data_IF_475441855258
#
_entry.id   IF_475441855258
#
_cell.length_a   1.000
_cell.length_b   1.000
_cell.length_c   1.000
_cell.angle_alpha   90.00
_cell.angle_beta   90.00
_cell.angle_gamma   90.00
#
_symmetry.space_group_name_H-M   'P 1'
#
loop_
_entity.id
_entity.type
_entity.pdbx_description
1 polymer ?
#
# COMPACT_ATOMS: atom_id res chain seq x y z
N UNK A 1 17.77 -8.64 -11.98
CA UNK A 1 17.33 -9.02 -10.15
C UNK A 1 16.19 -8.82 -10.30
N UNK A 2 15.60 -9.78 -9.83
CA UNK A 2 13.81 -9.71 -9.15
C UNK A 2 14.26 -9.36 -7.07
N UNK A 3 12.79 -9.11 -6.46
CA UNK A 3 12.15 -8.78 -5.96
C UNK A 3 12.93 -9.91 -4.55
N UNK A 4 13.12 -11.40 -4.68
CA UNK A 4 13.72 -12.57 -4.15
C UNK A 4 15.23 -12.35 -4.08
N UNK A 5 16.23 -11.83 -5.17
CA UNK A 5 17.63 -11.45 -4.91
C UNK A 5 17.91 -10.65 -4.16
N UNK A 6 17.43 -9.91 -3.74
CA UNK A 6 17.42 -8.55 -3.03
C UNK A 6 17.20 -8.58 -1.34
N UNK A 7 16.18 -9.40 -1.09
CA UNK A 7 16.27 -9.82 -0.27
C UNK A 7 15.18 -11.40 -0.02
N UNK A 8 15.61 -12.18 0.78
CA UNK A 8 14.58 -13.33 1.08
C UNK A 8 13.15 -13.12 1.45
N UNK A 9 12.48 -14.20 1.61
CA UNK A 9 10.68 -13.58 1.72
C UNK A 9 11.04 -13.44 2.96
N UNK A 10 11.51 -13.71 4.46
CA UNK A 10 11.52 -13.77 5.44
C UNK A 10 11.69 -12.08 5.68
N UNK A 11 12.69 -12.15 5.22
CA UNK A 11 13.56 -10.55 5.35
C UNK A 11 12.86 -9.55 4.61
N UNK A 12 11.72 -9.71 3.50
CA UNK A 12 10.89 -8.99 3.36
C UNK A 12 10.00 -8.96 4.13
N UNK A 13 9.18 -9.59 4.57
CA UNK A 13 8.40 -9.97 5.89
C UNK A 13 8.71 -8.56 7.10
N UNK A 14 10.06 -9.33 7.53
CA UNK A 14 10.59 -8.45 8.45
C UNK A 14 10.76 -6.88 8.27
N UNK A 15 10.97 -6.65 6.87
CA UNK A 15 10.92 -5.21 6.61
C UNK A 15 9.62 -5.11 6.40
N UNK A 16 8.71 -5.48 5.61
CA UNK A 16 6.75 -5.06 6.56
C UNK A 16 6.80 -4.36 7.52
N UNK A 17 6.74 -5.72 8.46
CA UNK A 17 6.53 -5.55 9.51
C UNK A 17 7.24 -4.69 9.97
N UNK A 18 8.65 -4.20 10.10
CA UNK A 18 9.40 -2.76 10.72
C UNK A 18 8.70 -1.55 10.10
N UNK A 19 8.65 -1.27 9.13
CA UNK A 19 7.76 -0.45 8.15
C UNK A 19 5.99 -0.28 8.73
N UNK A 20 5.47 -0.84 9.63
CA UNK A 20 4.31 -0.88 9.46
C UNK A 20 4.30 -0.31 10.84
N UNK A 21 5.35 -1.03 12.08
CA UNK A 21 5.87 -0.67 13.39
C UNK A 21 6.19 0.89 13.73
N UNK A 22 6.62 1.34 12.32
CA UNK A 22 7.50 2.39 12.54
C UNK A 22 6.53 3.81 12.26
N UNK A 23 5.48 3.32 10.88
CA UNK A 23 4.89 4.70 10.19
C UNK A 23 3.69 4.23 10.61
N UNK A 24 2.74 3.33 11.17
CA UNK A 24 1.33 2.40 11.39
C UNK A 24 0.71 2.78 10.05
N UNK A 25 1.18 2.31 8.97
CA UNK A 25 0.76 2.07 7.44
C UNK A 25 0.03 0.73 7.44
N UNK A 26 -0.84 0.26 6.98
CA UNK A 26 -0.83 -1.44 6.30
C UNK A 26 0.88 -1.26 5.09
N UNK A 27 1.40 -2.20 5.11
CA UNK A 27 2.82 -2.46 4.24
C UNK A 27 2.79 -3.42 3.22
N UNK A 28 2.73 -3.58 2.34
CA UNK A 28 2.92 -4.67 1.55
C UNK A 28 3.47 -4.25 0.19
N UNK A 29 4.19 -5.73 -0.17
CA UNK A 29 5.73 -6.02 -1.46
C UNK A 29 4.62 -6.38 -2.24
N UNK A 30 5.10 -6.42 -3.47
CA UNK A 30 4.55 -6.60 -4.67
C UNK A 30 6.27 -6.93 -5.56
N UNK A 31 5.84 -8.34 -6.52
CA UNK A 31 6.49 -8.90 -7.35
C UNK A 31 6.69 -8.25 -8.59
N UNK A 32 7.08 -8.58 -9.78
CA UNK A 32 7.29 -7.65 -10.94
C UNK A 32 5.66 -7.71 -11.61
N UNK A 33 4.92 -9.15 -10.78
CA UNK A 33 3.53 -9.41 -11.43
C UNK A 33 2.27 -8.60 -10.94
N UNK A 34 2.78 -7.51 -9.87
CA UNK A 34 1.97 -6.99 -8.58
C UNK A 34 1.35 -8.31 -7.63
N UNK A 35 1.99 -9.39 -7.43
CA UNK A 35 1.23 -10.15 -6.60
C UNK A 35 2.60 -10.12 -5.11
N UNK A 36 1.61 -10.21 -3.95
CA UNK A 36 2.68 -10.29 -2.88
C UNK A 36 3.07 -11.85 -2.55
N UNK A 37 4.21 -11.96 -1.99
CA UNK A 37 5.17 -12.94 -1.49
C UNK A 37 5.29 -13.08 -0.29
N UNK A 38 4.65 -12.21 0.67
CA UNK A 38 5.48 -12.00 2.24
C UNK A 38 4.45 -13.10 2.70
N UNK A 39 2.79 -13.20 2.08
CA UNK A 39 2.07 -13.95 2.87
C UNK A 39 1.06 -13.33 4.39
N UNK A 40 1.35 -12.04 4.78
CA UNK A 40 0.56 -11.67 5.66
C UNK A 40 0.62 -10.30 5.42
N UNK A 41 -0.17 -9.46 5.95
CA UNK A 41 -0.42 -8.16 5.97
C UNK A 41 -1.11 -7.73 7.42
N UNK A 42 0.00 -6.84 8.08
CA UNK A 42 -0.85 -6.05 9.19
C UNK A 42 -1.72 -4.88 8.60
N UNK A 43 -3.27 -4.93 9.05
CA UNK A 43 -3.71 -3.98 8.70
C UNK A 43 -3.18 -2.93 9.87
N UNK A 44 -3.67 -1.32 9.62
CA UNK A 44 -3.38 -0.31 10.50
C UNK A 44 -5.02 0.25 10.62
N UNK A 45 -5.92 -0.16 10.09
CA UNK A 45 -7.43 0.23 10.67
C UNK A 45 -8.08 -1.39 10.45
N UNK A 46 -9.81 -1.28 10.81
CA UNK A 46 -10.58 -2.61 10.51
C UNK A 46 -11.47 -2.42 8.90
N UNK A 47 -11.12 -1.13 8.41
CA UNK A 47 -12.18 -0.88 7.36
C UNK A 47 -11.30 -1.76 6.07
N UNK A 48 -10.01 -1.69 5.89
CA UNK A 48 -9.52 -2.39 4.66
C UNK A 48 -9.84 -3.62 4.94
N UNK A 49 -9.43 -4.45 5.81
CA UNK A 49 -9.57 -6.23 6.44
C UNK A 49 -11.19 -6.50 5.28
N UNK A 50 -11.57 -5.56 6.26
CA UNK A 50 -13.33 -6.05 5.54
C UNK A 50 -13.71 -5.26 4.06
N UNK A 51 -12.79 -4.65 3.65
CA UNK A 51 -12.77 -3.96 2.20
C UNK A 51 -12.56 -5.45 1.14
N UNK A 52 -11.17 -6.30 1.78
CA UNK A 52 -10.51 -6.63 1.60
C UNK A 52 -10.99 -7.87 1.20
N UNK A 53 -11.78 -8.59 2.64
CA UNK A 53 -12.60 -10.07 2.55
C UNK A 53 -13.63 -10.50 1.58
N UNK A 54 -14.10 -9.19 1.04
CA UNK A 54 -15.27 -9.35 0.08
C UNK A 54 -14.75 -8.56 -1.51
N UNK A 55 -14.85 -10.38 -2.46
CA UNK A 55 -14.73 -10.30 -3.54
C UNK A 55 -14.39 -8.96 -4.45
N UNK A 56 -15.59 -8.63 -4.46
CA UNK A 56 -16.18 -7.30 -4.84
C UNK A 56 -15.59 -5.96 -4.55
N UNK A 57 -15.09 -6.03 -2.96
CA UNK A 57 -14.28 -4.81 -2.65
C UNK A 57 -13.00 -4.57 -2.82
N UNK A 58 -12.08 -5.91 -2.90
CA UNK A 58 -11.30 -6.13 -3.14
C UNK A 58 -10.64 -5.85 -4.46
N UNK A 59 -11.48 -6.28 -5.97
CA UNK A 59 -11.61 -5.94 -6.93
C UNK A 59 -11.90 -4.01 -7.64
N UNK A 60 -13.13 -3.76 -6.73
CA UNK A 60 -13.62 -2.53 -6.79
C UNK A 60 -12.67 -1.41 -6.42
N UNK A 61 -12.00 -1.60 -5.43
CA UNK A 61 -11.28 -0.60 -4.54
C UNK A 61 -9.61 -0.90 -4.44
N UNK A 62 -9.51 -1.86 -3.52
CA UNK A 62 -7.96 -2.21 -3.39
C UNK A 62 -6.92 -2.34 -4.64
N UNK A 63 -7.43 -3.73 -5.63
CA UNK A 63 -6.27 -3.90 -6.50
C UNK A 63 -6.69 -3.02 -7.67
N UNK A 64 -7.85 -2.43 -8.04
CA UNK A 64 -7.63 -1.38 -9.07
C UNK A 64 -6.80 -0.23 -8.68
N UNK A 65 -6.79 0.46 -7.48
CA UNK A 65 -6.05 1.43 -6.67
C UNK A 65 -4.23 0.85 -7.05
N UNK A 66 -4.02 -0.29 -6.70
CA UNK A 66 -2.75 -0.83 -6.83
C UNK A 66 -1.95 -0.99 -8.33
N UNK A 67 -3.01 -1.67 -9.22
CA UNK A 67 -3.02 -1.39 -10.57
C UNK A 67 -2.56 -0.47 -10.98
N UNK A 68 -3.44 0.74 -11.36
CA UNK A 68 -3.54 1.77 -11.45
C UNK A 68 -2.08 2.53 -11.05
N UNK A 69 -1.36 2.36 -9.49
CA UNK A 69 -0.59 3.09 -8.88
C UNK A 69 0.67 2.60 -9.64
N UNK A 70 0.91 1.43 -9.44
CA UNK A 70 1.93 0.31 -9.95
C UNK A 70 2.07 0.55 -11.54
N UNK A 71 1.18 0.98 -11.96
CA UNK A 71 1.05 1.74 -13.92
C UNK A 71 2.13 3.33 -14.09
N UNK A 72 1.44 3.90 -13.12
CA UNK A 72 2.02 5.21 -12.76
C UNK A 72 3.39 5.15 -12.61
N UNK A 73 3.84 4.15 -11.57
CA UNK A 73 5.17 4.09 -11.23
C UNK A 73 5.72 3.84 -11.85
N UNK A 74 5.49 2.88 -13.05
CA UNK A 74 6.41 2.20 -13.69
C UNK A 74 6.87 3.38 -14.76
N UNK A 75 5.57 4.20 -15.05
CA UNK A 75 5.51 5.16 -16.68
C UNK A 75 6.93 5.76 -16.01
N UNK A 76 6.59 6.83 -15.12
CA UNK A 76 7.13 7.77 -14.18
C UNK A 76 8.37 8.00 -13.63
N UNK A 77 8.50 6.85 -13.37
CA UNK A 77 9.60 5.77 -12.74
C UNK A 77 10.29 6.56 -11.40
N UNK A 78 9.05 7.03 -10.87
CA UNK A 78 9.17 7.42 -9.17
C UNK A 78 8.09 6.86 -8.73
N UNK A 79 7.93 7.33 -6.99
CA UNK A 79 7.23 7.14 -6.30
C UNK A 79 5.84 7.67 -6.77
N UNK A 80 4.75 7.01 -6.32
CA UNK A 80 3.40 7.84 -6.21
C UNK A 80 2.67 8.00 -5.22
N UNK A 81 2.10 8.88 -4.45
CA UNK A 81 1.36 9.15 -3.42
C UNK A 81 -0.20 9.22 -3.66
N UNK A 82 -1.26 8.81 -3.63
CA UNK A 82 -2.56 8.92 -4.50
C UNK A 82 -3.80 8.21 -3.15
N UNK A 83 -4.65 8.74 -3.46
CA UNK A 83 -5.59 7.83 -2.60
C UNK A 83 -6.58 7.17 -2.96
N UNK A 84 -7.05 5.62 -2.36
CA UNK A 84 -7.61 4.78 -2.98
C UNK A 84 -9.08 5.25 -3.42
N UNK A 85 -9.65 4.24 -3.79
CA UNK A 85 -11.49 4.66 -4.18
C UNK A 85 -12.00 4.77 -2.92
N UNK A 86 -11.40 4.09 -1.86
CA UNK A 86 -11.69 4.47 0.13
C UNK A 86 -11.41 6.25 0.71
N UNK A 87 -10.96 6.87 -0.36
CA UNK A 87 -10.51 8.03 0.46
C UNK A 87 -9.12 8.04 1.25
N UNK A 88 -8.66 6.55 1.24
CA UNK A 88 -7.33 6.19 2.13
C UNK A 88 -6.33 6.81 1.26
N UNK A 89 -5.32 7.21 1.43
CA UNK A 89 -3.98 7.21 1.33
C UNK A 89 -3.05 5.81 1.10
N UNK A 90 -2.90 5.89 -0.34
CA UNK A 90 -1.69 5.23 -0.41
C UNK A 90 -0.36 5.11 -1.15
N UNK A 91 0.91 4.63 -0.53
CA UNK A 91 2.15 5.01 -1.56
C UNK A 91 2.46 3.82 -2.37
N UNK A 92 2.89 4.13 -3.50
CA UNK A 92 3.51 3.00 -4.33
C UNK A 92 5.33 3.65 -4.42
N UNK A 93 5.98 3.32 -3.78
CA UNK A 93 7.25 3.51 -3.89
C UNK A 93 8.17 2.16 -5.04
N UNK A 94 8.44 2.29 -6.64
CA UNK A 94 8.91 1.47 -7.10
C UNK A 94 10.76 0.92 -7.21
N UNK A 95 10.78 -0.04 -7.46
CA UNK A 95 12.02 -0.92 -7.57
C UNK A 95 12.45 -1.17 -8.27
N UNK A 96 13.52 -0.62 -8.82
CA UNK A 96 14.30 -0.82 -10.38
C UNK A 96 15.45 -1.41 -10.33
N UNK A 97 15.86 -2.32 -11.18
CA UNK A 97 16.81 -3.06 -11.36
C UNK A 97 17.31 -2.44 -12.70
N UNK A 98 17.61 -1.30 -12.98
CA UNK A 98 18.72 -0.71 -14.33
C UNK A 98 17.13 -0.02 -14.76
N UNK A 99 16.60 -0.40 -15.84
CA UNK A 99 15.63 -0.40 -16.67
C UNK A 99 14.37 -0.73 -16.14
N UNK A 100 14.57 -2.10 -15.72
CA UNK A 100 13.75 -2.96 -15.41
C UNK A 100 12.77 -2.27 -13.91
N UNK A 101 11.47 -2.26 -13.81
CA UNK A 101 10.82 -2.31 -12.73
C UNK A 101 10.57 -4.02 -12.13
N UNK A 102 10.72 -4.12 -11.14
CA UNK A 102 11.19 -5.62 -10.74
C UNK A 102 9.86 -6.12 -9.68
N UNK A 103 9.27 -4.66 -8.99
CA UNK A 103 8.20 -4.90 -8.16
C UNK A 103 7.98 -3.61 -7.47
N UNK A 104 7.15 -3.26 -5.89
CA UNK A 104 6.77 -2.26 -5.79
C UNK A 104 6.92 -2.30 -4.27
N UNK A 105 7.15 -1.62 -3.32
CA UNK A 105 7.15 -1.36 -1.81
C UNK A 105 5.45 -0.67 -2.14
N UNK A 106 4.64 -0.71 -0.99
CA UNK A 106 3.31 0.12 -0.97
C UNK A 106 3.00 0.19 0.64
N UNK A 107 2.63 1.49 1.38
CA UNK A 107 2.23 1.95 2.08
C UNK A 107 0.48 2.23 1.90
N UNK A 108 -0.06 1.84 2.85
CA UNK A 108 -1.56 2.30 2.73
C UNK A 108 -2.45 2.34 4.25
N UNK A 109 -3.79 2.82 3.92
CA UNK A 109 -4.76 2.75 5.15
C UNK A 109 -4.61 3.89 5.54
N UNK A 110 -3.94 4.81 6.09
CA UNK A 110 -4.36 6.34 6.62
C UNK A 110 -5.54 7.23 6.30
N UNK A 111 -6.27 8.08 6.68
CA UNK A 111 -6.53 9.12 5.99
C UNK A 111 -5.66 10.58 5.95
N UNK A 112 -5.51 11.09 5.13
CA UNK A 112 -5.10 12.38 5.15
C UNK A 112 -6.08 13.16 5.84
N UNK A 113 -5.42 14.64 6.73
CA UNK A 113 -5.66 15.39 7.15
C UNK A 113 -7.05 16.10 6.57
N UNK A 114 -7.70 16.47 6.70
CA UNK A 114 -8.84 17.45 5.50
C UNK A 114 -9.71 16.53 4.30
N UNK A 115 -9.57 14.72 4.44
CA UNK A 115 -10.09 14.30 3.46
C UNK A 115 -11.20 13.28 4.33
N UNK A 116 -11.82 12.80 3.42
CA UNK A 116 -13.18 12.10 3.98
C UNK A 116 -12.89 10.30 3.30
N UNK A 117 -13.12 9.45 4.04
CA UNK A 117 -13.58 8.03 3.48
C UNK A 117 -15.25 8.06 2.66
N UNK A 118 -14.90 7.63 1.35
CA UNK A 118 -16.06 7.41 1.16
C UNK A 118 -16.72 6.19 1.08
N UNK A 119 -17.84 6.64 2.30
CA UNK A 119 -18.98 5.64 2.79
C UNK A 119 -19.67 4.95 1.84
N UNK A 120 -20.10 5.91 0.87
CA UNK A 120 -20.96 5.22 -0.12
C UNK A 120 -20.30 4.81 -1.25
N UNK A 121 -19.32 4.58 -1.71
CA UNK A 121 -18.69 3.81 -2.68
C UNK A 121 -18.45 2.38 -1.80
N UNK A 122 -17.98 2.59 -0.80
CA UNK A 122 -17.72 1.48 0.37
C UNK A 122 -18.38 0.39 0.49
N UNK A 123 -20.25 1.24 0.11
CA UNK A 123 -21.37 0.66 0.57
C UNK A 123 -22.01 0.00 -0.63
N UNK A 124 -21.77 0.73 -1.67
CA UNK A 124 -21.81 -0.01 -2.87
C UNK A 124 -21.28 -1.13 -3.27
N UNK A 125 -19.72 -1.21 -3.15
CA UNK A 125 -18.75 -2.28 -3.50
C UNK A 125 -19.17 -3.63 -2.51
N UNK A 126 -19.41 -3.45 -1.14
CA UNK A 126 -19.33 -4.13 -0.36
C UNK A 126 -21.36 -4.94 -0.14
N UNK A 127 -21.98 -4.29 -0.75
CA UNK A 127 -23.70 -4.52 -0.83
C UNK A 127 -23.84 -4.63 1.34
N UNK A 128 -23.01 -3.92 1.92
CA UNK A 128 -23.26 -4.10 3.02
C UNK A 128 -24.19 -2.75 4.01
N UNK A 129 -25.16 -3.04 5.16
CA UNK A 129 -25.11 -1.94 6.09
C UNK A 129 -24.26 -0.46 5.65
N UNK A 130 -25.14 0.63 5.62
CA UNK A 130 -23.81 1.87 6.08
C UNK A 130 -23.14 2.38 6.94
N UNK A 131 -24.04 1.84 8.48
CA UNK A 131 -23.94 1.84 9.63
C UNK A 131 -22.61 1.05 9.94
N UNK A 132 -22.70 0.12 9.54
CA UNK A 132 -21.31 -1.21 9.33
C UNK A 132 -20.44 -0.66 9.30
N UNK A 133 -19.86 0.29 8.25
CA UNK A 133 -19.31 1.00 7.05
C UNK A 133 -18.58 1.96 8.34
N UNK A 134 -19.54 3.06 8.46
CA UNK A 134 -19.13 3.93 9.34
C UNK A 134 -18.43 3.69 10.76
N UNK A 135 -19.24 2.58 11.43
CA UNK A 135 -18.13 1.90 12.45
C UNK A 135 -16.75 1.65 12.56
N UNK A 136 -16.64 1.39 10.88
CA UNK A 136 -15.55 0.42 10.87
C UNK A 136 -14.38 1.65 10.38
N UNK A 137 -15.32 3.05 9.66
CA UNK A 137 -14.31 4.02 9.83
C UNK A 137 -13.36 4.69 10.97
N UNK A 138 -14.09 4.56 12.39
CA UNK A 138 -13.64 5.09 13.46
C UNK A 138 -12.46 4.31 13.31
N UNK A 139 -12.57 3.64 12.85
CA UNK A 139 -10.64 2.58 13.07
C UNK A 139 -9.63 3.47 12.14
N UNK A 140 -9.96 4.21 11.53
CA UNK A 140 -9.13 4.73 10.06
C UNK A 140 -8.35 5.60 10.75
N UNK A 141 -7.02 5.73 11.32
CA UNK A 141 -5.99 6.55 11.45
C UNK A 141 -5.56 7.80 10.75
N UNK A 142 -5.63 8.54 10.94
CA UNK A 142 -5.23 9.95 10.25
C UNK A 142 -3.44 10.43 10.14
N UNK A 143 -3.58 10.79 9.11
CA UNK A 143 -1.52 11.40 8.89
C UNK A 143 -1.98 12.54 8.27
N UNK A 144 -1.12 13.45 8.28
CA UNK A 144 -0.55 14.55 7.60
C UNK A 144 0.31 13.72 6.27
N UNK A 145 -0.08 14.82 5.48
CA UNK A 145 0.83 14.81 3.86
C UNK A 145 2.51 14.84 4.64
N UNK A 146 3.02 15.52 5.34
CA UNK A 146 4.31 15.33 5.64
C UNK A 146 4.60 13.93 6.26
N UNK A 147 3.86 13.02 6.94
CA UNK A 147 3.78 11.49 7.32
C UNK A 147 4.04 10.57 6.63
N UNK A 148 2.88 10.97 5.37
CA UNK A 148 2.44 10.16 4.79
C UNK A 148 4.24 10.24 3.65
N UNK A 149 4.48 11.29 3.32
CA UNK A 149 5.96 11.48 2.46
C UNK A 149 7.01 10.85 3.49
N UNK A 150 7.28 11.04 4.43
CA UNK A 150 8.24 10.56 5.29
C UNK A 150 8.40 8.98 5.27
N UNK A 151 7.05 8.33 5.20
CA UNK A 151 7.36 6.77 4.96
C UNK A 151 8.00 6.59 3.25
N UNK A 152 7.50 7.21 2.34
CA UNK A 152 8.06 7.26 1.08
C UNK A 152 9.48 7.43 0.81
N UNK A 153 9.93 8.33 2.07
CA UNK A 153 11.46 8.71 1.72
C UNK A 153 11.80 7.93 2.43
N UNK A 154 11.96 7.74 3.60
CA UNK A 154 12.40 6.03 3.93
C UNK A 154 12.14 4.80 3.20
N UNK A 155 11.05 4.41 3.01
CA UNK A 155 11.45 3.35 1.98
C UNK A 155 11.97 3.93 0.74
N UNK A 156 11.96 4.71 -0.12
CA UNK A 156 12.91 4.90 -1.26
C UNK A 156 14.50 5.05 -1.01
N UNK A 157 14.84 5.36 0.02
CA UNK A 157 15.89 4.96 0.89
C UNK A 157 16.86 4.27 0.72
N UNK A 158 16.21 3.16 1.56
CA UNK A 158 16.13 1.88 1.93
C UNK A 158 16.41 0.77 0.73
N UNK A 159 15.04 0.66 -0.32
CA UNK A 159 15.37 0.27 -1.40
C UNK A 159 16.50 0.59 -2.06
N UNK A 160 16.57 1.74 -2.26
CA UNK A 160 17.88 2.11 -3.18
C UNK A 160 19.08 1.66 -2.29
N UNK A 161 19.61 1.71 -1.02
CA UNK A 161 20.64 0.83 -0.63
C UNK A 161 20.74 -0.27 -0.83
N UNK A 162 19.21 -1.11 -0.81
CA UNK A 162 19.87 -2.38 -1.48
C UNK A 162 19.71 -2.77 -2.74
N UNK A 163 19.26 -2.11 -3.41
CA UNK A 163 19.75 -2.32 -4.94
C UNK A 163 21.00 -1.96 -5.33
N UNK A 164 22.08 -1.09 -4.24
CA UNK A 164 23.11 -0.71 -4.54
C UNK A 164 23.71 -1.78 -4.49
N UNK A 165 23.62 -2.67 -2.82
CA UNK A 165 24.50 -3.12 -2.32
C UNK A 165 24.83 -5.13 -3.16
N UNK A 166 23.85 -4.58 -4.50
CA UNK A 166 23.48 -6.11 -5.09
C UNK A 166 23.66 -5.70 -6.91
N UNK A 167 24.49 -4.48 -7.33
CA UNK A 167 24.98 -3.96 -8.49
C UNK A 167 26.30 -4.16 -8.44
#
# INVERSE_FOLDING_TARGET
MKMLDLLDKEQWLAFELELHHGFGMSVSIFDETNTTFTGRVEFCNDLCPRIKSEPKGLQAICAVANQSMTAMARQERSTIIEQCDAGLAKICVPVFNGEDMIGTVSGCGRLEHGEEVDTFLIHKALECPEQEIVDLVGSVPSSSMEEIEAFAREVEKRIQALVQARQ
#
